data_IF_862987410049
#
_entry.id   IF_862987410049
#
_cell.length_a   1.000
_cell.length_b   1.000
_cell.length_c   1.000
_cell.angle_alpha   90.00
_cell.angle_beta   90.00
_cell.angle_gamma   90.00
#
_symmetry.space_group_name_H-M   'P 1'
#
loop_
_entity.id
_entity.type
_entity.pdbx_description
1 polymer ?
#
# COMPACT_ATOMS: atom_id res chain seq x y z
N UNK A 1 3.48 14.49 -88.51
CA UNK A 1 3.30 13.62 -87.21
C UNK A 1 3.80 13.89 -86.22
N UNK A 2 3.55 14.71 -85.12
CA UNK A 2 4.11 14.97 -83.71
C UNK A 2 3.37 13.78 -82.99
N UNK A 3 4.56 13.05 -82.76
CA UNK A 3 4.41 12.43 -81.40
C UNK A 3 4.22 12.81 -80.05
N UNK A 4 3.46 12.80 -79.42
CA UNK A 4 3.60 13.47 -77.37
C UNK A 4 3.89 12.32 -76.90
N UNK A 5 5.08 12.14 -76.39
CA UNK A 5 5.00 11.09 -75.33
C UNK A 5 4.50 11.53 -73.73
N UNK A 6 3.58 11.05 -73.39
CA UNK A 6 3.55 11.46 -71.94
C UNK A 6 3.92 10.58 -71.32
N UNK A 7 4.70 11.46 -70.27
CA UNK A 7 5.47 10.38 -68.76
C UNK A 7 4.20 10.37 -67.73
N UNK A 8 4.24 9.40 -67.58
CA UNK A 8 3.32 9.37 -65.90
C UNK A 8 4.41 9.13 -65.00
N UNK A 9 4.32 10.16 -64.01
CA UNK A 9 5.14 10.06 -62.88
C UNK A 9 4.63 9.45 -61.70
N UNK A 10 4.97 8.48 -61.60
CA UNK A 10 4.31 7.20 -60.66
C UNK A 10 4.54 7.79 -59.09
N UNK A 11 3.88 8.56 -58.25
CA UNK A 11 4.09 8.98 -57.24
C UNK A 11 3.35 7.96 -56.20
N UNK A 12 5.17 7.52 -55.62
CA UNK A 12 5.02 6.31 -54.49
C UNK A 12 4.37 7.35 -53.42
N UNK A 13 3.15 6.72 -52.49
CA UNK A 13 2.88 7.39 -51.38
C UNK A 13 4.10 6.83 -50.28
N UNK A 14 5.06 7.38 -49.60
CA UNK A 14 5.85 6.99 -48.59
C UNK A 14 4.67 7.12 -47.16
N UNK A 15 4.29 5.74 -46.90
CA UNK A 15 3.47 5.64 -45.99
C UNK A 15 4.74 5.57 -44.51
N UNK A 16 4.93 6.91 -44.18
CA UNK A 16 5.86 7.33 -42.75
C UNK A 16 5.16 6.31 -41.79
N UNK A 17 5.31 5.09 -41.76
CA UNK A 17 4.71 4.46 -39.86
C UNK A 17 4.94 5.36 -38.94
N UNK A 18 4.44 6.54 -38.43
CA UNK A 18 4.59 7.13 -37.34
C UNK A 18 4.31 5.73 -36.35
N UNK A 19 5.75 5.29 -36.01
CA UNK A 19 5.80 4.78 -34.36
C UNK A 19 5.39 5.03 -33.42
N UNK A 20 4.28 4.30 -32.78
CA UNK A 20 3.21 5.04 -31.87
C UNK A 20 4.09 5.22 -30.82
N UNK A 21 4.66 6.01 -30.26
CA UNK A 21 5.43 6.67 -28.99
C UNK A 21 4.43 5.52 -28.30
N UNK A 22 5.17 4.67 -27.66
CA UNK A 22 4.74 3.66 -26.72
C UNK A 22 4.40 4.38 -25.53
N UNK A 23 2.93 4.97 -25.44
CA UNK A 23 3.18 5.58 -23.75
C UNK A 23 3.33 5.26 -22.40
N UNK A 24 4.48 5.51 -21.94
CA UNK A 24 4.61 4.90 -20.53
C UNK A 24 3.66 4.85 -19.56
N UNK A 25 3.69 3.47 -18.86
CA UNK A 25 2.84 3.61 -18.37
C UNK A 25 2.38 4.07 -16.98
N UNK A 26 1.13 4.17 -16.54
CA UNK A 26 0.96 4.66 -15.13
C UNK A 26 1.53 3.70 -14.18
N UNK A 27 1.03 4.30 -12.80
CA UNK A 27 1.50 3.36 -12.01
C UNK A 27 0.38 3.74 -10.58
N UNK A 28 -0.39 2.43 -9.91
CA UNK A 28 -0.89 2.79 -9.24
C UNK A 28 -0.36 1.96 -7.66
N UNK A 29 0.04 2.60 -7.22
CA UNK A 29 0.81 2.35 -5.67
C UNK A 29 -0.31 2.00 -4.77
N UNK A 30 -1.01 1.25 -4.12
CA UNK A 30 -1.57 0.77 -3.16
C UNK A 30 -0.74 0.12 -2.22
N UNK A 31 -0.74 1.49 -0.94
CA UNK A 31 -0.28 0.60 0.33
C UNK A 31 -1.39 0.66 1.28
N UNK A 32 -1.01 -0.44 2.30
CA UNK A 32 -2.19 -0.80 3.23
C UNK A 32 -1.40 -1.12 4.38
N UNK A 33 -2.05 0.17 5.81
CA UNK A 33 -0.90 0.30 7.29
C UNK A 33 -1.08 -1.18 8.07
N UNK A 34 -0.33 -1.35 8.46
CA UNK A 34 -0.05 -2.63 9.46
C UNK A 34 -1.23 -4.14 8.75
N UNK A 35 -0.54 -4.25 7.22
CA UNK A 35 -1.68 -5.79 6.70
C UNK A 35 -0.52 -6.15 7.05
N UNK A 36 -0.52 -7.58 7.58
CA UNK A 36 0.39 -9.02 7.36
C UNK A 36 -0.24 -9.75 6.25
N UNK A 37 0.39 -10.71 5.95
CA UNK A 37 -0.15 -11.61 4.72
C UNK A 37 -0.99 -12.22 4.99
N UNK A 38 -2.37 -12.22 5.71
CA UNK A 38 -3.51 -12.49 6.29
C UNK A 38 -4.51 -12.39 5.34
N UNK A 39 -4.53 -13.07 4.51
CA UNK A 39 -5.07 -13.17 2.70
C UNK A 39 -4.95 -14.41 2.21
N UNK A 40 -6.06 -14.50 1.43
CA UNK A 40 -6.43 -15.60 1.06
C UNK A 40 -5.32 -16.01 -0.45
N UNK A 41 -4.81 -15.44 -1.15
CA UNK A 41 -3.71 -15.88 -1.74
C UNK A 41 -2.44 -15.79 -1.54
N UNK A 42 -2.03 -15.66 0.12
CA UNK A 42 -1.13 -15.62 0.66
C UNK A 42 -1.27 -17.02 1.65
N UNK A 43 -2.28 -18.05 1.27
CA UNK A 43 -2.24 -19.46 2.11
C UNK A 43 -3.59 -19.24 3.04
N UNK A 44 -4.58 -17.67 3.62
CA UNK A 44 -5.30 -18.27 5.15
C UNK A 44 -6.57 -18.60 4.47
N UNK A 45 -7.25 -19.00 4.55
CA UNK A 45 -8.44 -19.64 3.93
C UNK A 45 -9.88 -18.99 4.66
N UNK A 46 -9.59 -18.39 5.97
CA UNK A 46 -10.49 -18.15 6.58
C UNK A 46 -10.96 -16.68 6.89
N UNK A 47 -9.75 -15.72 5.61
CA UNK A 47 -10.18 -14.67 5.02
C UNK A 47 -10.67 -14.02 4.27
N UNK A 48 -11.73 -13.23 3.84
CA UNK A 48 -12.41 -12.43 2.99
C UNK A 48 -11.54 -11.88 2.21
N UNK A 49 -10.61 -11.74 1.01
CA UNK A 49 -10.00 -10.79 0.32
C UNK A 49 -10.26 -11.03 -0.94
N UNK A 50 -11.49 -11.08 -1.79
CA UNK A 50 -11.82 -11.64 -3.21
C UNK A 50 -10.95 -10.87 -3.94
N UNK A 51 -10.87 -9.45 -3.74
CA UNK A 51 -10.21 -8.23 -4.87
C UNK A 51 -9.11 -8.60 -4.85
N UNK A 52 -8.02 -8.40 -3.45
CA UNK A 52 -6.96 -8.91 -3.29
C UNK A 52 -6.39 -10.07 -4.02
N UNK A 53 -7.09 -10.91 -3.95
CA UNK A 53 -6.89 -12.78 -4.65
C UNK A 53 -6.79 -12.10 -6.49
N UNK A 54 -8.07 -12.00 -6.73
CA UNK A 54 -8.20 -11.27 -8.29
C UNK A 54 -6.82 -10.73 -8.32
N UNK A 55 -6.39 -10.03 -8.19
CA UNK A 55 -5.21 -8.73 -8.16
C UNK A 55 -3.76 -9.70 -8.24
N UNK A 56 -3.91 -10.81 -7.20
CA UNK A 56 -2.63 -11.77 -7.37
C UNK A 56 -3.03 -12.81 -8.29
N UNK A 57 -4.08 -12.99 -8.71
CA UNK A 57 -4.24 -14.02 -9.72
C UNK A 57 -3.89 -13.13 -11.49
N UNK A 58 -3.83 -12.09 -11.35
CA UNK A 58 -3.23 -11.16 -12.28
C UNK A 58 -1.99 -10.57 -12.60
N UNK A 59 -1.30 -10.86 -11.29
CA UNK A 59 0.01 -10.10 -10.98
C UNK A 59 0.74 -11.30 -10.40
N UNK A 60 1.96 -10.83 -9.49
CA UNK A 60 2.77 -11.49 -8.63
C UNK A 60 2.99 -11.83 -7.32
N UNK A 61 2.57 -12.26 -6.46
CA UNK A 61 2.08 -12.52 -4.72
C UNK A 61 3.87 -12.97 -4.84
N UNK A 62 4.39 -12.12 -3.81
CA UNK A 62 5.99 -12.45 -2.87
C UNK A 62 5.46 -12.62 -1.94
N UNK A 63 5.83 -14.29 -1.79
CA UNK A 63 5.03 -14.58 -0.27
C UNK A 63 6.52 -14.65 0.86
N UNK A 64 7.28 -13.87 0.69
CA UNK A 64 8.40 -13.77 0.85
C UNK A 64 9.21 -12.30 0.68
N UNK A 65 8.55 -11.51 1.04
CA UNK A 65 8.82 -9.87 1.10
C UNK A 65 8.78 -9.57 2.06
N UNK A 66 9.43 -9.03 2.75
CA UNK A 66 10.37 -8.46 4.19
C UNK A 66 10.07 -6.62 4.35
N UNK A 67 10.09 -6.32 4.92
CA UNK A 67 9.94 -4.87 5.71
C UNK A 67 12.19 -5.17 5.96
N UNK A 68 12.38 -3.60 6.08
CA UNK A 68 13.96 -3.27 7.03
C UNK A 68 13.33 -2.49 8.16
N UNK A 69 12.35 -2.20 9.07
CA UNK A 69 11.97 -2.17 10.29
C UNK A 69 10.47 -2.21 10.26
N UNK A 70 9.85 -2.70 11.14
CA UNK A 70 8.79 -2.68 11.34
C UNK A 70 8.53 -2.09 12.32
N UNK A 71 7.74 -0.59 11.65
CA UNK A 71 7.59 0.57 12.01
C UNK A 71 7.23 1.69 10.98
N UNK A 72 6.03 2.07 10.71
CA UNK A 72 5.31 1.93 9.86
C UNK A 72 6.30 3.98 9.17
N UNK A 73 6.92 4.97 9.72
CA UNK A 73 7.59 5.81 9.18
C UNK A 73 8.54 5.02 8.63
N UNK A 74 9.55 4.03 8.94
CA UNK A 74 10.92 3.33 9.15
C UNK A 74 10.32 3.00 7.36
N UNK A 75 9.44 2.20 7.56
CA UNK A 75 9.18 0.91 6.39
C UNK A 75 9.24 2.08 5.34
N UNK A 76 8.12 3.00 5.79
CA UNK A 76 7.65 4.08 4.48
C UNK A 76 8.63 5.12 3.98
N UNK A 77 9.79 5.04 4.70
CA UNK A 77 10.67 5.61 4.54
C UNK A 77 11.70 4.58 3.16
N UNK A 78 11.95 3.46 3.50
CA UNK A 78 12.22 2.58 2.62
C UNK A 78 11.79 2.35 1.12
N UNK A 79 10.20 2.35 1.13
CA UNK A 79 9.69 2.43 -0.10
C UNK A 79 9.74 3.33 -0.73
N UNK A 80 9.61 5.12 -0.28
CA UNK A 80 9.66 6.62 -0.97
C UNK A 80 10.78 6.66 -1.32
N UNK A 81 12.22 6.12 -0.50
CA UNK A 81 13.55 6.67 -1.20
C UNK A 81 14.45 5.39 -1.73
N UNK A 82 13.59 3.95 -1.45
CA UNK A 82 14.71 3.03 -2.16
C UNK A 82 16.02 2.64 -1.25
N UNK A 83 16.09 2.95 -0.02
CA UNK A 83 17.59 3.33 0.76
C UNK A 83 17.13 3.27 2.44
N UNK A 84 18.08 2.30 2.72
CA UNK A 84 18.12 1.65 4.30
C UNK A 84 17.88 3.64 5.08
N UNK A 85 17.35 3.36 6.75
CA UNK A 85 17.35 4.57 6.90
C UNK A 85 17.14 4.49 8.37
N UNK A 86 16.92 5.32 9.11
CA UNK A 86 16.48 5.22 10.92
C UNK A 86 15.00 3.98 11.12
N UNK A 87 15.10 3.68 12.04
CA UNK A 87 14.27 2.82 12.25
C UNK A 87 13.36 3.57 13.59
N UNK A 88 12.56 4.62 12.88
CA UNK A 88 11.66 5.44 13.69
C UNK A 88 10.65 6.12 12.90
N UNK A 89 9.78 6.81 13.47
CA UNK A 89 8.68 7.30 12.27
C UNK A 89 8.95 8.45 11.69
N UNK A 90 9.89 9.64 12.96
CA UNK A 90 10.43 10.82 12.05
C UNK A 90 11.22 10.64 10.99
N UNK A 91 11.81 9.72 10.63
CA UNK A 91 12.27 8.93 9.52
C UNK A 91 12.70 10.25 8.02
N UNK A 92 11.51 10.05 7.37
CA UNK A 92 11.38 11.05 6.31
C UNK A 92 11.73 13.03 6.58
N UNK A 93 10.99 13.13 7.66
CA UNK A 93 11.39 14.57 8.13
C UNK A 93 13.38 14.81 8.23
N UNK A 94 13.55 13.66 8.78
CA UNK A 94 15.29 14.01 9.46
C UNK A 94 16.04 13.86 8.17
N UNK A 95 15.81 12.89 7.09
CA UNK A 95 16.62 12.62 5.93
C UNK A 95 16.31 12.52 4.85
N UNK A 96 14.96 13.28 4.61
CA UNK A 96 14.58 13.50 3.35
C UNK A 96 15.59 14.48 1.98
N UNK A 97 16.07 15.79 2.86
CA UNK A 97 16.86 16.51 2.18
C UNK A 97 18.22 15.86 1.69
N UNK A 98 18.52 14.81 2.20
CA UNK A 98 19.94 14.35 2.15
C UNK A 98 19.99 13.36 1.18
N UNK A 99 18.95 12.66 0.58
CA UNK A 99 18.42 12.32 -0.95
C UNK A 99 18.52 13.17 -2.06
N UNK A 100 18.50 14.37 -1.62
CA UNK A 100 18.72 15.42 -2.78
C UNK A 100 17.40 15.36 -3.59
N UNK A 101 16.33 14.97 -3.91
CA UNK A 101 15.32 15.10 -4.44
C UNK A 101 15.19 13.53 -5.19
N UNK A 102 15.87 12.55 -5.33
CA UNK A 102 15.70 11.09 -5.51
C UNK A 102 14.81 10.01 -4.92
N UNK A 103 13.88 10.58 -4.17
CA UNK A 103 12.66 9.84 -4.00
C UNK A 103 11.90 9.03 -4.93
N UNK A 104 11.18 8.44 -4.59
CA UNK A 104 10.50 7.63 -6.06
C UNK A 104 9.27 8.37 -6.41
N UNK A 105 8.03 8.92 -5.59
CA UNK A 105 8.02 10.45 -6.19
C UNK A 105 8.34 11.49 -7.15
N UNK A 106 9.32 11.83 -6.32
CA UNK A 106 10.50 12.88 -6.80
C UNK A 106 10.87 12.59 -8.00
N UNK A 107 11.08 11.12 -8.19
CA UNK A 107 11.79 10.87 -9.56
C UNK A 107 11.16 10.80 -10.54
N UNK A 108 10.27 10.39 -10.71
CA UNK A 108 8.98 10.13 -11.70
C UNK A 108 8.30 11.02 -11.53
N UNK A 109 8.03 12.74 -11.05
CA UNK A 109 7.58 13.60 -11.47
C UNK A 109 8.80 14.76 -12.07
N UNK A 110 9.85 14.14 -11.89
CA UNK A 110 11.34 14.90 -12.67
C UNK A 110 11.12 14.47 -13.93
N UNK A 111 10.59 12.92 -14.38
CA UNK A 111 10.63 12.35 -15.24
C UNK A 111 9.52 12.69 -15.98
N UNK A 112 8.72 13.34 -16.09
CA UNK A 112 7.35 13.85 -16.64
C UNK A 112 5.86 13.01 -16.20
N UNK A 113 5.89 12.24 -14.70
CA UNK A 113 4.93 11.52 -14.51
C UNK A 113 3.81 12.76 -13.45
N UNK A 114 2.80 12.69 -13.65
CA UNK A 114 1.84 13.58 -12.39
C UNK A 114 1.76 12.43 -11.28
N UNK A 115 2.36 13.44 -10.13
CA UNK A 115 2.31 12.20 -9.18
C UNK A 115 1.36 13.25 -8.00
N UNK A 116 0.72 12.25 -7.69
CA UNK A 116 -0.84 12.29 -6.36
C UNK A 116 -0.53 10.96 -5.27
N UNK A 117 -0.75 11.88 -4.05
CA UNK A 117 -0.81 10.98 -3.20
C UNK A 117 -2.32 11.16 -2.65
N UNK A 118 -2.83 10.18 -1.77
CA UNK A 118 -4.16 10.18 -1.14
C UNK A 118 -3.89 9.26 -0.50
N UNK A 119 -4.02 9.49 1.18
CA UNK A 119 -4.34 8.50 1.92
C UNK A 119 -2.96 8.76 2.39
N UNK A 120 -2.79 7.84 3.94
CA UNK A 120 -1.23 7.83 4.34
C UNK A 120 -0.43 7.00 3.41
N UNK A 121 0.57 7.66 3.28
CA UNK A 121 1.26 7.19 1.85
C UNK A 121 3.04 7.69 2.47
N UNK A 122 3.35 8.88 3.35
CA UNK A 122 4.05 8.47 4.46
C UNK A 122 3.68 9.12 5.69
N UNK A 123 4.03 8.15 6.77
CA UNK A 123 4.23 8.77 8.27
C UNK A 123 2.93 9.56 8.60
N UNK A 124 3.52 10.83 8.56
CA UNK A 124 2.76 12.36 8.78
C UNK A 124 2.09 12.93 7.81
N UNK A 125 1.54 12.22 7.12
CA UNK A 125 0.72 12.89 5.49
C UNK A 125 0.23 14.18 5.63
N UNK A 126 -0.24 14.49 6.71
CA UNK A 126 -0.80 16.38 6.68
C UNK A 126 0.42 17.33 7.51
N UNK A 127 1.74 16.55 6.92
CA UNK A 127 2.59 17.37 7.83
C UNK A 127 2.99 17.06 9.72
N UNK A 128 3.50 17.70 10.41
CA UNK A 128 3.40 17.91 11.71
C UNK A 128 2.62 18.91 12.34
N UNK A 129 2.09 20.15 11.64
CA UNK A 129 1.40 20.65 11.81
C UNK A 129 -0.01 21.19 10.98
N UNK A 130 -0.01 20.44 10.37
CA UNK A 130 -1.09 20.20 9.32
C UNK A 130 -2.52 19.64 9.83
N UNK A 131 -3.63 20.71 9.47
CA UNK A 131 -5.25 20.05 10.32
C UNK A 131 -5.90 19.02 9.07
N UNK A 132 -5.42 19.70 7.90
CA UNK A 132 -5.76 18.79 6.52
C UNK A 132 -4.45 18.53 5.43
N UNK A 133 -4.60 17.51 4.05
CA UNK A 133 -3.56 17.58 3.63
C UNK A 133 -3.22 18.04 2.75
N UNK A 134 -4.12 18.99 2.52
CA UNK A 134 -4.06 20.68 1.77
C UNK A 134 -3.41 21.40 2.44
N UNK A 135 -3.54 21.26 3.71
CA UNK A 135 -2.93 22.55 3.95
C UNK A 135 -1.19 22.14 4.91
N UNK A 136 -0.15 21.45 4.16
CA UNK A 136 0.98 20.69 4.92
C UNK A 136 2.34 21.84 4.88
N UNK A 137 1.99 22.43 5.67
CA UNK A 137 2.86 23.46 6.14
C UNK A 137 4.60 22.83 6.57
N UNK A 138 4.44 21.75 6.82
CA UNK A 138 5.75 21.13 6.70
C UNK A 138 5.77 19.58 6.40
N UNK A 139 5.80 19.84 5.19
CA UNK A 139 5.73 18.17 4.08
C UNK A 139 6.90 17.54 4.60
N UNK A 140 6.60 15.77 4.73
CA UNK A 140 7.78 15.21 4.80
C UNK A 140 8.59 15.32 3.88
N UNK A 141 7.88 15.41 2.59
CA UNK A 141 8.45 15.11 1.13
C UNK A 141 8.21 16.35 0.32
N UNK A 142 9.04 17.82 0.90
CA UNK A 142 8.60 18.98 -0.24
C UNK A 142 9.15 18.72 -1.95
N UNK A 143 8.13 18.75 -2.25
CA UNK A 143 8.37 18.95 -4.09
C UNK A 143 7.97 17.68 -4.48
N UNK A 144 8.17 16.14 -3.69
CA UNK A 144 7.63 15.18 -4.54
C UNK A 144 6.72 14.69 -5.45
N UNK A 145 5.54 15.59 -4.71
CA UNK A 145 4.07 15.28 -4.94
C UNK A 145 3.75 16.33 -6.02
N UNK A 146 2.67 16.04 -7.31
CA UNK A 146 2.58 17.21 -7.53
C UNK A 146 1.20 17.40 -6.65
N UNK A 147 0.27 16.69 -6.27
CA UNK A 147 -0.53 17.01 -5.26
C UNK A 147 -0.88 15.47 -4.19
N UNK A 148 -0.68 16.24 -2.96
CA UNK A 148 -0.77 15.40 -1.79
C UNK A 148 -1.97 15.67 -1.25
N UNK A 149 -3.17 14.75 -0.71
CA UNK A 149 -4.50 14.50 -0.20
C UNK A 149 -4.34 13.63 0.85
N UNK A 150 -5.30 14.36 1.82
CA UNK A 150 -5.68 13.77 3.03
C UNK A 150 -6.92 14.22 3.14
N UNK A 151 -8.22 13.63 2.71
CA UNK A 151 -9.89 14.22 2.96
C UNK A 151 -9.47 13.89 4.37
N UNK A 152 -9.56 14.73 5.77
CA UNK A 152 -9.92 14.44 7.16
C UNK A 152 -11.18 14.04 7.27
N UNK A 153 -12.08 15.30 6.63
CA UNK A 153 -13.47 15.62 6.57
C UNK A 153 -13.83 15.40 8.53
N UNK A 154 -14.90 14.73 9.10
CA UNK A 154 -15.47 14.92 10.02
C UNK A 154 -14.40 14.61 11.64
N UNK A 155 -13.44 13.65 11.06
CA UNK A 155 -11.91 13.46 11.42
C UNK A 155 -11.10 14.99 12.03
N UNK A 156 -11.49 15.94 11.34
CA UNK A 156 -10.62 17.23 11.38
C UNK A 156 -9.64 18.05 10.98
N UNK A 157 -8.32 16.47 11.09
CA UNK A 157 -6.82 16.69 10.66
C UNK A 157 -6.66 15.68 10.74
N UNK A 158 -5.50 15.11 9.86
CA UNK A 158 -4.91 13.79 9.40
C UNK A 158 -4.45 12.90 10.62
N UNK A 159 -4.07 13.19 11.58
CA UNK A 159 -3.82 12.50 13.15
C UNK A 159 -5.40 12.23 13.57
N UNK A 160 -6.02 12.65 13.29
CA UNK A 160 -7.69 12.28 13.81
C UNK A 160 -7.95 11.00 12.47
N UNK A 161 -8.12 11.75 11.60
CA UNK A 161 -8.40 10.29 10.53
C UNK A 161 -7.41 8.97 10.70
N UNK A 162 -6.09 9.41 10.91
CA UNK A 162 -5.37 8.30 11.19
C UNK A 162 -5.48 7.00 12.27
N UNK A 163 -6.50 7.70 13.19
CA UNK A 163 -6.59 6.82 14.61
C UNK A 163 -8.48 7.04 14.36
N UNK A 164 -9.09 7.20 13.95
CA UNK A 164 -10.40 7.84 14.24
C UNK A 164 -11.15 6.89 14.06
N UNK A 165 -12.45 6.65 14.72
CA UNK A 165 -13.30 5.49 14.50
C UNK A 165 -14.51 6.23 13.80
N UNK A 166 -15.85 5.81 13.36
CA UNK A 166 -16.68 5.86 12.65
C UNK A 166 -17.04 7.46 12.92
N UNK A 167 -17.54 7.96 11.94
CA UNK A 167 -18.51 9.12 12.01
C UNK A 167 -17.56 10.52 12.81
N UNK A 168 -16.62 10.57 12.57
CA UNK A 168 -15.52 11.70 13.03
C UNK A 168 -15.10 11.53 14.74
N UNK A 169 -15.58 9.91 15.02
CA UNK A 169 -14.60 9.98 16.05
C UNK A 169 -13.14 10.10 16.44
N UNK A 170 -12.92 11.25 17.09
CA UNK A 170 -10.97 11.16 17.08
C UNK A 170 -10.72 10.84 18.76
N UNK A 171 -9.31 10.07 18.69
CA UNK A 171 -8.51 9.88 19.39
C UNK A 171 -8.37 11.12 20.40
N UNK A 172 -8.70 11.65 21.42
CA UNK A 172 -7.98 12.35 22.60
C UNK A 172 -7.02 11.61 23.29
N UNK A 173 -7.25 10.56 23.93
CA UNK A 173 -6.68 9.51 24.94
C UNK A 173 -6.72 8.37 23.96
N UNK A 174 -5.68 7.75 23.97
CA UNK A 174 -6.24 6.30 23.77
C UNK A 174 -6.73 5.62 24.85
N UNK A 175 -6.99 5.50 25.51
CA UNK A 175 -7.57 4.76 26.73
C UNK A 175 -9.07 5.03 26.54
N UNK A 176 -9.25 6.24 25.82
CA UNK A 176 -10.72 6.63 25.72
C UNK A 176 -11.33 6.18 24.28
N UNK A 177 -10.66 5.51 23.68
CA UNK A 177 -11.00 4.93 22.17
C UNK A 177 -11.06 3.49 22.62
N UNK A 178 -12.24 2.87 21.98
CA UNK A 178 -12.38 1.63 21.84
C UNK A 178 -11.42 0.72 20.73
N UNK A 179 -10.46 -0.14 21.67
CA UNK A 179 -9.81 -0.41 20.37
C UNK A 179 -10.25 -1.32 19.03
N UNK A 180 -11.25 -1.61 19.28
CA UNK A 180 -12.53 -1.93 17.76
C UNK A 180 -13.38 -1.41 17.98
N UNK A 181 -14.31 -1.40 16.58
CA UNK A 181 -15.72 -0.92 16.48
C UNK A 181 -16.11 -1.46 14.69
N UNK A 182 -17.41 -2.62 15.02
CA UNK A 182 -18.21 -2.60 13.65
C UNK A 182 -19.32 -1.41 13.51
N UNK A 183 -19.14 -0.16 12.86
CA UNK A 183 -20.51 0.72 12.35
C UNK A 183 -21.62 -0.17 11.80
N UNK A 184 -22.47 0.10 11.91
CA UNK A 184 -23.94 -0.25 10.60
C UNK A 184 -23.68 0.92 10.19
N UNK A 185 -22.97 1.32 8.72
CA UNK A 185 -23.18 2.15 8.06
C UNK A 185 -22.10 2.45 6.68
N UNK A 186 -22.00 3.41 6.06
CA UNK A 186 -21.38 3.33 4.62
C UNK A 186 -20.21 3.35 4.42
N UNK A 187 -19.51 3.22 4.00
CA UNK A 187 -17.67 2.70 3.98
C UNK A 187 -17.24 4.13 4.41
N UNK A 188 -17.78 5.38 3.95
CA UNK A 188 -17.04 6.55 4.46
C UNK A 188 -17.62 6.73 5.53
N UNK A 189 -17.87 5.97 6.07
CA UNK A 189 -18.34 6.38 7.80
C UNK A 189 -16.91 6.44 8.57
N UNK A 190 -16.17 5.44 8.13
CA UNK A 190 -13.99 5.65 8.20
C UNK A 190 -13.60 6.37 7.23
N UNK A 191 -12.51 6.91 7.53
CA UNK A 191 -11.52 7.64 6.83
C UNK A 191 -11.13 7.01 5.55
N UNK A 192 -11.31 5.90 5.91
CA UNK A 192 -10.43 4.69 4.00
C UNK A 192 -11.89 5.08 3.34
N UNK A 193 -12.87 5.16 3.76
CA UNK A 193 -13.73 5.47 2.42
C UNK A 193 -13.69 6.40 1.99
N UNK A 194 -13.10 7.79 2.89
CA UNK A 194 -13.13 9.04 1.99
C UNK A 194 -11.85 9.22 1.65
N UNK A 195 -10.55 8.34 1.86
CA UNK A 195 -9.84 8.27 1.12
C UNK A 195 -9.88 7.64 0.10
N UNK A 196 -10.35 6.68 -0.32
CA UNK A 196 -11.15 6.23 -1.53
C UNK A 196 -12.25 6.68 -2.22
N UNK A 197 -13.05 7.71 -1.89
CA UNK A 197 -13.21 8.54 -2.73
C UNK A 197 -12.88 9.64 -3.11
N UNK A 198 -11.93 10.05 -2.50
CA UNK A 198 -10.48 10.99 -3.07
C UNK A 198 -10.13 10.34 -3.94
N UNK A 199 -9.07 9.63 -4.05
CA UNK A 199 -8.35 8.39 -5.23
C UNK A 199 -9.19 8.35 -6.27
N UNK A 200 -10.29 7.67 -6.25
CA UNK A 200 -11.71 7.90 -7.65
C UNK A 200 -11.82 9.18 -7.99
N UNK A 201 -11.73 10.14 -7.11
CA UNK A 201 -11.92 11.50 -7.69
C UNK A 201 -10.13 11.61 -8.62
N UNK A 202 -9.62 11.72 -7.82
CA UNK A 202 -8.06 12.32 -8.73
C UNK A 202 -7.82 11.23 -9.81
N UNK A 203 -7.80 10.13 -9.97
CA UNK A 203 -8.15 9.25 -11.48
C UNK A 203 -8.84 9.60 -12.35
N UNK A 204 -10.34 10.16 -12.17
CA UNK A 204 -10.87 10.65 -13.12
C UNK A 204 -10.02 11.88 -13.95
N UNK A 205 -9.49 13.00 -12.82
CA UNK A 205 -8.85 13.79 -13.13
C UNK A 205 -7.47 13.32 -14.19
N UNK A 206 -7.06 12.51 -13.49
CA UNK A 206 -5.40 11.81 -14.11
C UNK A 206 -5.87 10.94 -15.77
N UNK A 207 -6.70 10.64 -15.68
CA UNK A 207 -7.10 10.09 -17.23
C UNK A 207 -7.89 10.45 -18.33
N UNK A 208 -8.05 12.13 -18.00
CA UNK A 208 -8.08 13.15 -18.55
C UNK A 208 -6.52 14.10 -19.54
N UNK A 209 -5.94 13.45 -18.54
CA UNK A 209 -4.80 13.99 -18.94
C UNK A 209 -3.70 13.00 -19.83
N UNK A 210 -2.68 14.12 -20.60
CA UNK A 210 -1.84 13.26 -21.35
C UNK A 210 -0.74 12.22 -21.11
N UNK A 211 -0.46 12.89 -20.08
CA UNK A 211 1.08 12.02 -19.32
C UNK A 211 0.73 11.17 -18.34
N UNK A 212 1.10 10.31 -18.36
CA UNK A 212 1.07 9.11 -17.48
C UNK A 212 1.74 9.78 -15.71
N UNK A 213 0.74 8.85 -15.10
CA UNK A 213 0.57 9.79 -13.41
C UNK A 213 1.39 8.20 -12.51
N UNK A 214 1.92 8.68 -11.82
CA UNK A 214 1.86 7.54 -10.31
C UNK A 214 0.86 8.43 -9.41
N UNK A 215 -0.28 7.59 -8.95
CA UNK A 215 -1.14 7.37 -7.84
C UNK A 215 -0.60 6.42 -6.80
N UNK A 216 -0.79 7.33 -5.84
CA UNK A 216 -0.41 6.45 -4.59
C UNK A 216 -1.58 6.58 -3.85
N UNK A 217 -2.33 5.68 -3.10
CA UNK A 217 -3.40 5.69 -2.00
C UNK A 217 -3.36 4.58 -0.95
N UNK A 218 -3.24 5.22 0.17
CA UNK A 218 -2.82 4.72 1.51
C UNK A 218 -3.77 4.27 2.23
N UNK A 219 -4.44 3.49 2.09
CA UNK A 219 -5.62 3.29 3.06
C UNK A 219 -5.04 2.62 4.69
N UNK A 220 -5.64 3.18 5.97
CA UNK A 220 -5.41 3.43 6.86
C UNK A 220 -5.21 1.63 7.19
N UNK A 221 -6.71 1.24 7.53
CA UNK A 221 -7.20 0.07 7.75
C UNK A 221 -6.71 -1.23 7.57
N UNK A 222 -5.73 -2.53 8.04
CA UNK A 222 -6.23 -2.59 9.44
C UNK A 222 -5.62 -1.91 10.31
N UNK A 223 -4.80 -0.74 10.47
CA UNK A 223 -3.83 -0.02 11.60
C UNK A 223 -5.21 -0.07 12.86
N UNK A 224 -4.64 0.27 13.79
CA UNK A 224 -5.57 0.33 15.42
C UNK A 224 -6.44 1.89 15.44
N UNK A 225 -7.63 1.96 15.76
CA UNK A 225 -8.19 0.94 16.44
C UNK A 225 -8.98 0.04 15.22
N UNK A 226 -9.16 -0.97 15.17
CA UNK A 226 -9.69 -1.65 14.50
C UNK A 226 -11.58 -1.61 14.04
N UNK A 227 -11.48 -0.49 13.31
CA UNK A 227 -12.87 0.23 12.96
C UNK A 227 -12.95 -0.10 11.42
N UNK A 228 -14.49 -1.23 11.30
CA UNK A 228 -14.80 -1.37 9.78
C UNK A 228 -16.39 -1.17 9.94
N UNK A 229 -17.05 -0.78 8.82
CA UNK A 229 -18.55 -0.88 8.65
C UNK A 229 -18.91 -2.52 9.08
N UNK A 230 -19.71 -2.51 9.80
CA UNK A 230 -20.71 -4.00 10.23
C UNK A 230 -20.49 -5.10 8.98
N UNK A 231 -21.25 -4.47 7.84
CA UNK A 231 -21.44 -5.63 6.70
C UNK A 231 -19.99 -6.42 6.42
N UNK A 232 -19.02 -5.74 6.78
CA UNK A 232 -17.65 -6.81 6.67
C UNK A 232 -17.38 -7.20 7.71
N UNK A 233 -17.98 -7.41 8.66
CA UNK A 233 -18.16 -8.45 10.02
C UNK A 233 -18.72 -9.73 10.05
N UNK A 234 -20.02 -9.47 9.08
CA UNK A 234 -20.65 -10.78 8.93
C UNK A 234 -20.02 -11.70 8.20
N UNK A 235 -18.52 -11.75 7.42
CA UNK A 235 -17.90 -12.88 7.48
C UNK A 235 -17.20 -13.69 8.34
N UNK A 236 -16.87 -12.98 9.68
CA UNK A 236 -16.56 -13.37 10.71
C UNK A 236 -17.58 -13.81 11.89
N UNK A 237 -18.80 -13.12 11.98
CA UNK A 237 -19.80 -13.97 13.08
C UNK A 237 -19.68 -15.49 13.64
N UNK A 238 -19.72 -16.56 12.62
CA UNK A 238 -19.62 -17.50 12.65
C UNK A 238 -18.48 -18.27 12.52
N UNK A 239 -17.24 -17.29 12.19
CA UNK A 239 -15.99 -18.22 11.16
C UNK A 239 -15.13 -18.55 12.77
N UNK A 240 -14.57 -19.52 12.03
CA UNK A 240 -13.15 -20.33 13.25
C UNK A 240 -12.19 -19.75 12.54
N UNK A 241 -11.53 -19.14 13.32
CA UNK A 241 -10.23 -18.83 13.39
C UNK A 241 -9.13 -20.00 13.74
N UNK A 242 -7.92 -20.15 13.30
CA UNK A 242 -7.07 -21.06 13.79
C UNK A 242 -6.69 -20.32 14.93
N UNK A 243 -6.12 -21.67 15.76
CA UNK A 243 -5.11 -20.79 17.29
C UNK A 243 -4.55 -20.41 17.03
N UNK A 244 -4.44 -19.44 17.69
CA UNK A 244 -2.40 -18.70 17.24
C UNK A 244 -1.37 -19.12 17.91
N UNK A 245 -0.40 -19.50 16.75
CA UNK A 245 0.61 -19.96 16.64
C UNK A 245 1.59 -19.29 17.76
N UNK A 246 2.35 -19.87 18.20
CA UNK A 246 3.14 -19.71 19.61
C UNK A 246 2.83 -18.41 20.38
N UNK A 247 1.46 -18.88 20.87
CA UNK A 247 1.30 -17.75 22.00
C UNK A 247 1.72 -16.89 23.17
N UNK A 248 2.87 -17.79 23.56
CA UNK A 248 3.41 -17.92 24.40
C UNK A 248 5.09 -16.77 24.59
N UNK A 249 4.94 -16.00 25.19
CA UNK A 249 6.28 -14.78 25.70
C UNK A 249 7.33 -15.77 25.55
N UNK A 250 8.49 -15.22 24.79
CA UNK A 250 9.32 -16.06 24.09
C UNK A 250 10.65 -16.03 25.64
N UNK A 251 11.44 -17.30 25.93
CA UNK A 251 12.73 -17.26 26.67
C UNK A 251 13.67 -16.69 26.19
N UNK A 252 13.95 -16.08 27.25
CA UNK A 252 15.90 -15.49 26.48
C UNK A 252 15.57 -13.95 26.21
N UNK A 253 16.65 -13.30 25.09
CA UNK A 253 16.62 -12.11 25.19
C UNK A 253 16.29 -12.04 23.25
N UNK A 254 15.20 -11.08 23.38
CA UNK A 254 14.54 -10.93 22.10
C UNK A 254 14.48 -9.71 21.84
N UNK A 255 13.68 -9.18 20.87
CA UNK A 255 13.25 -7.63 20.54
C UNK A 255 11.44 -7.97 21.00
N UNK A 256 10.94 -8.99 21.78
CA UNK A 256 10.04 -8.88 22.47
C UNK A 256 9.47 -7.77 23.48
N UNK A 257 7.91 -7.48 23.31
CA UNK A 257 7.58 -5.90 24.14
C UNK A 257 6.00 -6.22 24.44
N UNK A 258 5.61 -5.45 25.54
CA UNK A 258 4.29 -5.62 25.98
C UNK A 258 3.02 -5.38 25.11
N UNK A 259 3.68 -4.53 23.97
CA UNK A 259 2.15 -4.35 23.06
C UNK A 259 1.85 -3.16 23.34
N UNK A 260 2.93 -2.03 23.89
CA UNK A 260 2.34 -0.52 24.18
C UNK A 260 1.29 0.11 23.62
N UNK A 261 1.33 -0.23 22.27
CA UNK A 261 0.19 0.85 21.87
C UNK A 261 -1.04 0.00 21.91
N UNK A 262 -1.33 -1.06 21.50
CA UNK A 262 -2.57 -1.74 21.55
C UNK A 262 -3.20 -2.14 22.98
N UNK A 263 -2.44 -2.20 24.37
CA UNK A 263 -2.56 -2.00 25.44
C UNK A 263 -2.95 -0.64 26.30
N UNK A 264 -2.38 0.48 25.46
CA UNK A 264 -3.41 2.13 26.05
C UNK A 264 -4.76 2.35 25.09
N UNK A 265 -5.47 1.82 24.42
CA UNK A 265 -6.46 1.67 24.01
C UNK A 265 -7.71 0.65 25.15
N UNK A 266 -8.60 1.57 25.04
CA UNK A 266 -9.89 0.78 25.81
C UNK A 266 -10.21 -0.66 25.62
N UNK A 267 -10.03 -1.25 26.30
CA UNK A 267 -10.19 -2.66 26.36
C UNK A 267 -11.09 -3.34 26.81
N UNK A 268 -12.15 -2.76 27.70
CA UNK A 268 -13.18 -2.62 28.92
C UNK A 268 -12.56 -3.42 29.75
N UNK A 269 -10.95 -3.52 30.22
CA UNK A 269 -9.94 -4.00 31.03
C UNK A 269 -9.71 -5.83 30.73
N UNK A 270 -10.35 -6.00 29.89
CA UNK A 270 -9.98 -6.97 29.32
C UNK A 270 -8.25 -7.23 28.81
N UNK A 271 -7.44 -8.71 28.68
CA UNK A 271 -6.36 -8.86 28.90
C UNK A 271 -6.61 -9.82 27.61
N UNK A 272 -5.98 -9.68 26.33
CA UNK A 272 -6.13 -10.70 25.32
C UNK A 272 -5.16 -11.69 25.17
N UNK A 273 -4.06 -11.63 26.32
CA UNK A 273 -3.21 -12.68 26.60
C UNK A 273 -4.03 -13.95 27.72
N UNK A 274 -4.96 -13.31 28.26
CA UNK A 274 -5.21 -13.97 29.12
C UNK A 274 -6.77 -14.24 29.38
N UNK A 275 -7.68 -14.02 28.10
CA UNK A 275 -9.07 -14.07 27.90
C UNK A 275 -8.91 -14.42 26.17
N UNK A 276 -9.50 -15.81 25.76
CA UNK A 276 -9.40 -16.37 24.52
C UNK A 276 -10.19 -15.69 23.59
N UNK A 277 -11.35 -15.73 24.72
CA UNK A 277 -12.83 -14.86 23.91
C UNK A 277 -12.14 -13.42 23.46
N UNK A 278 -11.61 -12.15 23.96
CA UNK A 278 -11.43 -11.51 23.72
C UNK A 278 -10.08 -11.46 22.85
N UNK A 279 -9.74 -12.14 22.81
CA UNK A 279 -8.28 -12.54 21.73
C UNK A 279 -8.85 -12.62 20.31
N UNK A 280 -10.02 -13.47 20.35
CA UNK A 280 -10.66 -14.58 19.16
C UNK A 280 -11.58 -12.56 18.79
N UNK A 281 -12.18 -12.39 19.59
CA UNK A 281 -13.27 -10.61 18.82
C UNK A 281 -12.05 -9.73 18.21
N UNK A 282 -10.48 -9.68 19.24
CA UNK A 282 -9.55 -8.73 18.04
C UNK A 282 -9.11 -9.39 17.08
N UNK A 283 -8.91 -10.45 16.93
CA UNK A 283 -8.27 -11.04 15.46
C UNK A 283 -9.89 -11.30 14.65
N UNK A 284 -10.73 -11.35 15.03
CA UNK A 284 -11.99 -11.48 14.27
C UNK A 284 -12.12 -9.82 13.67
N UNK A 285 -12.55 -8.98 14.44
CA UNK A 285 -12.35 -7.28 13.97
C UNK A 285 -11.16 -7.04 13.33
N UNK A 286 -9.81 -7.47 13.49
CA UNK A 286 -8.77 -7.12 12.46
C UNK A 286 -9.12 -8.11 11.25
N UNK A 287 -9.61 -9.24 11.20
CA UNK A 287 -9.86 -9.67 9.74
C UNK A 287 -10.74 -8.89 8.64
N UNK A 288 -12.10 -8.53 9.84
CA UNK A 288 -13.12 -7.23 9.07
C UNK A 288 -12.81 -6.25 8.71
N UNK A 289 -11.24 -6.06 9.49
CA UNK A 289 -10.35 -4.40 8.93
C UNK A 289 -10.15 -5.03 7.67
N UNK A 290 -9.02 -5.87 7.05
CA UNK A 290 -8.44 -6.68 6.02
C UNK A 290 -10.18 -6.86 4.76
N UNK A 291 -11.30 -7.27 5.07
CA UNK A 291 -12.13 -7.55 4.12
C UNK A 291 -12.14 -6.09 3.87
N UNK A 292 -12.27 -5.04 4.51
CA UNK A 292 -12.62 -3.45 4.43
C UNK A 292 -11.41 -3.43 3.37
N UNK A 293 -10.54 -3.19 4.00
CA UNK A 293 -9.27 -2.55 3.32
C UNK A 293 -9.22 -3.66 1.41
N UNK A 294 -9.42 -4.66 1.66
CA UNK A 294 -9.99 -5.40 0.41
C UNK A 294 -11.02 -4.68 -0.80
N UNK A 295 -12.28 -4.11 -0.30
CA UNK A 295 -13.25 -4.00 -0.96
C UNK A 295 -13.08 -2.41 -1.50
N UNK A 296 -12.06 -1.49 -0.59
CA UNK A 296 -11.79 -0.44 -1.24
C UNK A 296 -10.89 -0.23 -2.44
N UNK A 297 -9.94 -1.74 -2.04
CA UNK A 297 -9.14 -1.87 -3.00
C UNK A 297 -9.51 -2.38 -4.76
N UNK A 298 -10.76 -2.96 -4.57
CA UNK A 298 -11.33 -3.53 -5.58
C UNK A 298 -12.13 -2.32 -6.22
N UNK A 299 -12.70 -1.24 -5.38
CA UNK A 299 -12.95 0.15 -5.89
C UNK A 299 -12.49 0.53 -6.86
N UNK A 300 -10.88 0.73 -5.95
CA UNK A 300 -9.70 1.22 -6.88
C UNK A 300 -9.32 0.46 -8.51
N UNK A 301 -9.45 -0.66 -8.44
CA UNK A 301 -9.35 -1.36 -9.52
C UNK A 301 -10.48 -1.43 -10.95
N UNK A 302 -11.67 -1.81 -9.95
CA UNK A 302 -13.02 -1.30 -10.65
C UNK A 302 -13.22 0.24 -11.46
N UNK A 303 -12.21 1.07 -10.76
CA UNK A 303 -12.58 2.48 -11.58
C UNK A 303 -11.54 2.41 -12.81
N UNK A 304 -10.17 1.85 -12.75
CA UNK A 304 -9.17 1.61 -13.78
C UNK A 304 -10.08 0.99 -14.68
N UNK A 305 -10.63 -0.09 -14.35
CA UNK A 305 -11.43 -1.10 -15.38
C UNK A 305 -12.04 -0.04 -16.76
N UNK A 306 -13.31 1.02 -15.63
CA UNK A 306 -14.00 1.50 -16.13
C UNK A 306 -13.69 3.03 -17.03
N UNK A 307 -12.16 3.23 -16.53
CA UNK A 307 -11.27 4.10 -17.34
C UNK A 307 -10.59 3.44 -18.19
N UNK A 308 -10.97 2.45 -18.59
CA UNK A 308 -10.14 1.93 -19.78
C UNK A 308 -8.69 1.87 -19.40
N UNK A 309 -8.30 2.17 -18.22
CA UNK A 309 -6.52 2.32 -17.92
C UNK A 309 -5.90 1.53 -17.45
N UNK A 310 -6.67 -0.12 -17.15
CA UNK A 310 -6.11 -1.57 -16.83
C UNK A 310 -5.03 -1.82 -17.63
N UNK A 311 -4.72 -2.12 -19.00
CA UNK A 311 -3.92 -2.31 -19.89
C UNK A 311 -2.71 -1.51 -19.91
N UNK A 312 -2.86 -0.12 -19.31
CA UNK A 312 -1.41 0.45 -19.61
C UNK A 312 -1.06 1.08 -18.04
N UNK A 313 -1.58 0.00 -16.73
CA UNK A 313 -1.16 0.42 -15.57
C UNK A 313 -0.51 -0.54 -14.91
N UNK A 314 0.25 -0.34 -14.63
CA UNK A 314 1.34 -1.00 -13.27
C UNK A 314 0.72 -0.58 -11.53
N UNK A 315 0.38 -2.09 -11.25
CA UNK A 315 -0.68 -1.95 -9.96
C UNK A 315 0.43 -2.46 -8.76
N UNK A 316 0.59 -1.83 -8.29
CA UNK A 316 1.56 -2.39 -6.97
C UNK A 316 0.67 -2.46 -5.59
N UNK A 317 0.74 -3.01 -5.16
CA UNK A 317 0.02 -3.52 -3.52
C UNK A 317 0.92 -3.69 -2.43
N UNK A 318 0.87 -3.06 -1.40
CA UNK A 318 2.10 -3.40 -0.93
C UNK A 318 1.00 -2.99 0.81
N UNK A 319 1.69 -4.30 1.78
CA UNK A 319 2.09 -4.21 3.48
C UNK A 319 2.78 -2.68 3.78
N UNK A 320 2.66 -1.87 4.53
CA UNK A 320 3.75 -1.31 4.98
C UNK A 320 4.81 -1.99 6.21
N UNK A 321 4.23 -2.75 6.89
CA UNK A 321 4.97 -4.27 7.74
C UNK A 321 3.56 -5.32 8.52
N UNK A 322 4.02 -6.22 8.76
CA UNK A 322 2.97 -7.33 9.22
C UNK A 322 2.46 -6.60 10.80
N UNK A 323 1.90 -8.04 11.62
CA UNK A 323 1.21 -7.08 12.64
C UNK A 323 1.01 -8.41 13.65
N UNK A 324 1.38 -8.38 14.79
CA UNK A 324 1.55 -9.48 15.93
C UNK A 324 -0.49 -9.67 16.40
N UNK A 325 -1.11 -10.79 16.11
CA UNK A 325 -2.13 -11.52 17.17
C UNK A 325 -2.78 -12.52 17.77
N UNK A 326 -0.94 -12.09 19.07
CA UNK A 326 -1.02 -12.92 20.36
C UNK A 326 0.33 -13.51 20.11
N UNK A 327 0.93 -13.92 18.56
CA UNK A 327 1.97 -15.02 18.76
C UNK A 327 2.88 -14.20 19.37
N UNK A 328 3.82 -14.63 20.55
CA UNK A 328 4.76 -14.67 21.53
C UNK A 328 4.33 -13.64 22.15
N UNK A 329 2.68 -13.87 22.48
CA UNK A 329 1.97 -12.98 23.37
C UNK A 329 2.17 -11.30 23.24
N UNK A 330 2.54 -10.77 22.59
CA UNK A 330 2.38 -9.65 21.32
C UNK A 330 1.58 -9.34 20.73
N UNK A 331 0.71 -7.98 21.04
CA UNK A 331 -0.52 -7.44 19.69
C UNK A 331 -0.42 -6.19 19.44
N UNK A 332 0.65 -6.50 18.06
CA UNK A 332 1.10 -5.09 17.58
C UNK A 332 2.42 -5.49 16.45
N UNK A 333 3.37 -4.37 16.62
CA UNK A 333 4.57 -4.32 15.29
C UNK A 333 5.60 -4.01 16.44
N UNK A 334 6.69 -3.84 15.75
CA UNK A 334 7.94 -3.61 16.36
C UNK A 334 8.94 -4.74 16.96
N UNK A 335 8.70 -5.95 16.68
CA UNK A 335 9.41 -6.83 17.45
C UNK A 335 10.25 -7.44 16.13
N UNK A 336 11.03 -8.23 15.65
CA UNK A 336 11.85 -8.79 14.89
C UNK A 336 11.61 -10.30 14.79
N UNK A 337 10.10 -10.67 14.53
CA UNK A 337 9.33 -11.70 14.51
C UNK A 337 8.77 -11.66 12.87
N UNK A 338 8.70 -12.69 12.23
CA UNK A 338 7.94 -13.03 11.14
C UNK A 338 6.62 -12.10 10.75
N UNK A 339 6.18 -12.01 11.97
CA UNK A 339 4.40 -11.76 12.04
C UNK A 339 4.63 -9.95 12.03
N UNK A 340 5.55 -9.31 12.26
CA UNK A 340 5.73 -8.04 12.34
C UNK A 340 6.88 -7.34 10.86
N UNK A 341 8.01 -8.59 10.06
CA UNK A 341 8.44 -8.20 9.35
C UNK A 341 8.15 -8.79 7.86
N UNK A 342 7.51 -9.84 7.53
CA UNK A 342 6.95 -10.04 6.47
C UNK A 342 5.24 -9.22 6.21
N UNK A 343 5.28 -9.14 5.18
CA UNK A 343 4.07 -8.06 4.40
C UNK A 343 3.79 -8.83 3.06
N UNK A 344 2.60 -8.26 2.79
CA UNK A 344 2.08 -8.82 1.45
C UNK A 344 2.68 -7.72 0.58
N UNK A 345 3.24 -8.04 -0.61
CA UNK A 345 3.59 -7.31 -1.80
C UNK A 345 2.98 -7.93 -3.04
N UNK A 346 2.27 -7.35 -3.60
CA UNK A 346 1.58 -7.79 -5.07
C UNK A 346 2.17 -7.01 -6.16
N UNK A 347 2.75 -7.50 -7.24
CA UNK A 347 2.94 -6.47 -8.12
C UNK A 347 2.32 -7.33 -10.05
N UNK A 348 1.43 -6.12 -10.36
CA UNK A 348 0.59 -6.47 -11.24
C UNK A 348 0.75 -5.54 -12.84
N UNK A 349 1.85 -5.93 -13.60
CA UNK A 349 2.51 -5.15 -14.56
C UNK A 349 1.13 -5.63 -16.05
N UNK A 350 1.10 -4.95 -17.09
CA UNK A 350 0.62 -4.85 -18.29
C UNK A 350 1.60 -6.16 -19.27
N UNK A 351 0.91 -7.05 -19.82
CA UNK A 351 1.65 -8.20 -20.74
C UNK A 351 2.64 -8.77 -19.72
N UNK A 352 2.73 -8.81 -18.53
CA UNK A 352 3.22 -9.54 -17.49
C UNK A 352 3.22 -11.22 -18.33
N UNK A 353 4.44 -11.90 -17.85
CA UNK A 353 4.79 -13.00 -18.24
C UNK A 353 4.43 -14.08 -16.95
N UNK A 354 3.66 -15.27 -16.80
CA UNK A 354 3.46 -16.36 -15.94
C UNK A 354 2.50 -15.54 -14.76
N UNK A 355 1.47 -14.35 -15.14
CA UNK A 355 0.55 -13.62 -14.23
C UNK A 355 0.55 -15.70 -13.25
N UNK A 356 -0.02 -14.38 -11.97
CA UNK A 356 -0.96 -15.23 -11.20
C UNK A 356 0.16 -15.98 -10.21
N UNK A 357 1.14 -16.72 -11.21
CA UNK A 357 1.69 -17.51 -10.08
C UNK A 357 2.54 -17.00 -9.10
N UNK A 358 2.39 -17.32 -7.88
CA UNK A 358 3.44 -16.61 -6.60
C UNK A 358 4.98 -17.12 -7.05
N UNK A 359 5.65 -16.14 -6.30
CA UNK A 359 6.96 -16.89 -5.84
C UNK A 359 7.13 -16.70 -4.32
N UNK A 360 8.48 -17.70 -4.09
CA UNK A 360 8.93 -17.81 -2.54
C UNK A 360 10.49 -16.93 -2.90
N UNK A 361 10.21 -16.37 -3.55
CA UNK A 361 11.69 -15.57 -3.78
C UNK A 361 11.70 -14.69 -2.75
N UNK A 362 12.81 -14.42 -1.42
CA UNK A 362 12.93 -13.39 -0.99
C UNK A 362 13.21 -12.13 -1.31
N UNK A 363 11.83 -11.41 -1.13
CA UNK A 363 12.75 -9.96 -1.67
C UNK A 363 12.57 -8.54 -0.87
N UNK A 364 12.49 -7.67 -0.89
CA UNK A 364 12.99 -6.49 0.18
C UNK A 364 11.46 -5.15 0.00
N UNK A 365 10.91 -4.11 0.49
CA UNK A 365 10.92 -3.50 0.01
C UNK A 365 11.45 -2.36 -0.07
N UNK A 366 13.16 -2.29 -0.44
CA UNK A 366 13.68 -1.45 -1.61
C UNK A 366 13.88 -1.87 -2.98
N UNK A 367 13.59 -2.98 -2.84
CA UNK A 367 13.34 -3.78 -4.32
C UNK A 367 12.15 -3.32 -5.03
N UNK A 368 11.06 -2.73 -4.86
CA UNK A 368 10.04 -1.88 -5.66
C UNK A 368 10.26 -0.55 -5.93
N UNK A 369 11.32 -0.17 -5.75
CA UNK A 369 11.69 1.23 -6.81
C UNK A 369 12.54 1.51 -7.31
N UNK A 370 13.84 0.56 -7.74
CA UNK A 370 14.16 0.39 -8.96
C UNK A 370 13.38 -0.90 -9.96
N UNK A 371 12.51 -1.38 -9.37
CA UNK A 371 11.45 -2.08 -10.58
C UNK A 371 10.62 -1.60 -11.22
N UNK A 372 10.08 -0.62 -10.52
CA UNK A 372 8.90 0.34 -10.87
C UNK A 372 9.68 1.35 -12.11
N UNK A 373 11.12 1.59 -11.97
CA UNK A 373 11.87 2.14 -12.90
C UNK A 373 11.85 1.55 -13.95
N UNK A 374 12.50 0.51 -13.80
CA UNK A 374 12.35 -0.71 -15.29
C UNK A 374 11.26 -0.45 -15.74
N UNK A 375 9.94 -0.94 -15.22
CA UNK A 375 8.81 -2.02 -15.36
C UNK A 375 8.22 -0.45 -16.45
N UNK A 376 8.80 1.08 -15.83
CA UNK A 376 8.15 1.89 -17.11
C UNK A 376 9.17 2.66 -17.57
N UNK A 377 9.98 2.13 -17.96
CA UNK A 377 11.53 2.18 -19.03
C UNK A 377 12.18 3.55 -18.43
N UNK A 378 11.73 3.88 -16.96
CA UNK A 378 12.75 5.20 -16.31
C UNK A 378 14.48 4.72 -15.82
N UNK A 379 15.22 5.16 -16.05
CA UNK A 379 16.50 4.71 -15.35
C UNK A 379 16.38 5.10 -14.00
N UNK A 380 16.81 3.94 -13.66
CA UNK A 380 16.98 3.44 -12.30
C UNK A 380 18.16 5.12 -11.25
N UNK A 381 17.48 5.66 -10.71
CA UNK A 381 18.47 6.75 -9.83
C UNK A 381 19.67 5.46 -9.47
N UNK A 382 20.79 6.46 -9.08
CA UNK A 382 21.97 6.20 -8.42
C UNK A 382 21.86 6.16 -6.69
N UNK A 383 22.27 5.61 -6.09
CA UNK A 383 22.35 4.93 -4.65
C UNK A 383 21.21 4.72 -4.11
N UNK A 384 20.04 4.03 -4.76
CA UNK A 384 19.57 2.91 -4.23
C UNK A 384 19.87 1.37 -3.33
N UNK A 385 19.21 0.86 -2.52
CA UNK A 385 20.09 0.06 -2.10
C UNK A 385 19.48 -1.38 -2.24
N UNK A 386 18.08 -1.41 -3.39
CA UNK A 386 17.48 -2.63 -3.55
C UNK A 386 17.61 -2.67 -5.06
N UNK A 387 17.13 -4.36 -6.07
CA UNK A 387 17.26 -4.33 -7.04
C UNK A 387 16.51 -4.76 -7.77
N UNK A 388 16.28 -4.79 -8.68
CA UNK A 388 15.00 -4.97 -9.91
C UNK A 388 14.43 -6.00 -9.50
N UNK A 389 13.22 -6.30 -9.36
CA UNK A 389 12.50 -7.90 -9.63
C UNK A 389 12.21 -8.13 -10.71
N UNK A 390 12.66 -7.50 -11.47
CA UNK A 390 11.98 -7.91 -13.01
C UNK A 390 12.52 -9.58 -13.40
N UNK A 391 13.69 -10.23 -13.18
CA UNK A 391 14.00 -11.46 -13.26
C UNK A 391 12.66 -12.26 -12.75
N UNK A 392 12.25 -11.60 -11.54
CA UNK A 392 11.49 -12.70 -10.61
C UNK A 392 10.02 -12.51 -11.48
N UNK A 393 9.86 -11.20 -12.00
CA UNK A 393 8.40 -10.99 -12.55
C UNK A 393 8.35 -12.02 -13.69
N UNK A 394 9.48 -12.13 -14.73
CA UNK A 394 9.33 -12.82 -15.57
C UNK A 394 9.31 -14.45 -15.36
N UNK A 395 9.97 -14.70 -14.81
CA UNK A 395 10.22 -16.36 -13.94
C UNK A 395 9.81 -16.52 -12.30
N UNK A 396 8.59 -16.34 -11.86
CA UNK A 396 8.77 -17.03 -10.53
C UNK A 396 9.59 -18.04 -9.75
N UNK A 397 10.33 -18.39 -10.15
CA UNK A 397 11.55 -19.89 -9.79
C UNK A 397 12.86 -19.02 -9.62
N UNK A 398 12.74 -17.92 -10.18
CA UNK A 398 14.09 -17.22 -9.65
C UNK A 398 14.18 -16.68 -8.26
N UNK A 399 15.51 -16.94 -7.95
CA UNK A 399 15.82 -16.59 -5.87
C UNK A 399 15.82 -14.57 -6.05
N UNK A 400 15.26 -14.96 -5.24
CA UNK A 400 15.67 -13.17 -4.59
C UNK A 400 17.07 -12.70 -3.58
N UNK A 401 16.71 -11.85 -2.91
CA UNK A 401 18.27 -12.18 -1.83
C UNK A 401 18.58 -13.45 -1.30
N UNK A 402 19.84 -13.67 -0.62
CA UNK A 402 20.22 -14.88 0.01
C UNK A 402 19.35 -14.66 1.29
N UNK A 403 18.89 -15.48 1.99
CA UNK A 403 18.39 -15.55 3.20
C UNK A 403 19.34 -15.60 4.40
#
# INVERSE_FOLDING_TARGET
MRRILFFLVAVCPLLLSAKSIEQRPNVLLICVDDLRPELKSFGVDYIHSPNIDALAARGRAFHRHYVQAPTCGASRYTLLTGRYGPAHNGALFQNFAKIKGTSFPGWFRKHGYTTVSVGKISHHPGGRGGRDWDEDDKPEMPGAWTRHLLPAGPWQHPRGAMHGLANGEIRKNAKDMDVYQAFDGPDAAYPDGLITDEALKQMDTLAKADQPFLLAVGIIRPHLPFGTPAKYMKHYTNAKLPATPHPQKPTGKTTWHGSGEFMKYNRWKRNPNEDAEFALEVRKHYAGCVTYADALVGRLIDRLDALKLRDNTIIVLWGDHGWHLGEHAIWGKHALFEESLRSPLIIAAPRMAAAGKPTQAVVETLDIFPTICELTGLKTPAGLNGQSLMPILADPSKKGHAA
#
